data_IF_845773490740
#
_entry.id   IF_845773490740
#
_cell.length_a   1.000
_cell.length_b   1.000
_cell.length_c   1.000
_cell.angle_alpha   90.00
_cell.angle_beta   90.00
_cell.angle_gamma   90.00
#
_symmetry.space_group_name_H-M   'P 1'
#
loop_
_entity.id
_entity.type
_entity.pdbx_description
1 polymer ?
#
# COMPACT_ATOMS: atom_id res chain seq x y z
N UNK A 1 -36.43 7.82 3.28
CA UNK A 1 -35.18 7.70 2.27
C UNK A 1 -34.50 6.60 2.45
N UNK A 2 -34.49 5.36 1.60
CA UNK A 2 -33.58 4.28 1.72
C UNK A 2 -32.29 4.54 1.33
N UNK A 3 -31.41 4.49 2.64
CA UNK A 3 -29.94 4.44 2.59
C UNK A 3 -29.39 3.58 2.01
N UNK A 4 -28.83 3.83 0.54
CA UNK A 4 -28.08 2.71 0.11
C UNK A 4 -26.62 2.64 0.65
N UNK A 5 -26.77 1.62 1.12
CA UNK A 5 -24.71 1.32 1.83
C UNK A 5 -24.00 1.58 0.90
N UNK A 6 -23.39 2.57 1.77
CA UNK A 6 -21.89 3.25 1.05
C UNK A 6 -20.95 1.96 0.49
N UNK A 7 -20.38 1.30 -0.85
CA UNK A 7 -19.52 0.36 -1.09
C UNK A 7 -18.06 0.24 0.17
N UNK A 8 -17.89 -0.45 0.95
CA UNK A 8 -16.77 -0.68 1.44
C UNK A 8 -15.33 -0.86 0.60
N UNK A 9 -14.15 -0.09 1.08
CA UNK A 9 -13.15 -0.35 0.05
C UNK A 9 -12.30 -1.65 0.54
N UNK A 10 -12.84 -2.70 -0.19
CA UNK A 10 -11.85 -4.06 0.04
C UNK A 10 -11.04 -4.53 -0.46
N UNK A 11 -10.12 -3.06 -0.98
CA UNK A 11 -9.09 -3.13 -2.02
C UNK A 11 -7.89 -3.12 -0.82
N UNK A 12 -7.86 -2.34 0.24
CA UNK A 12 -7.28 -2.56 1.13
C UNK A 12 -6.66 -3.77 2.07
N UNK A 13 -7.08 -4.74 1.73
CA UNK A 13 -6.66 -5.89 2.15
C UNK A 13 -5.59 -6.64 1.45
N UNK A 14 -4.63 -6.82 2.75
CA UNK A 14 -3.15 -7.30 2.25
C UNK A 14 -2.89 -8.64 2.45
N UNK A 15 -2.85 -9.55 1.53
CA UNK A 15 -3.25 -11.12 1.38
C UNK A 15 -1.35 -11.14 2.44
N UNK A 16 -2.50 -12.37 3.52
CA UNK A 16 -1.79 -12.68 4.79
C UNK A 16 -1.51 -14.39 3.65
N UNK A 17 0.06 -14.49 3.15
CA UNK A 17 -0.08 -15.81 2.89
C UNK A 17 0.79 -16.97 3.87
N UNK A 18 1.59 -16.21 4.98
CA UNK A 18 1.78 -17.15 5.95
C UNK A 18 1.98 -16.80 7.28
N UNK A 19 0.85 -18.08 7.60
CA UNK A 19 0.35 -17.92 8.87
C UNK A 19 -0.86 -16.98 8.87
N UNK A 20 -0.46 -15.37 10.09
CA UNK A 20 -1.15 -14.29 9.94
C UNK A 20 -0.44 -13.12 9.51
N UNK A 21 0.75 -13.63 8.45
CA UNK A 21 1.84 -12.79 8.00
C UNK A 21 1.90 -12.50 6.67
N UNK A 22 1.87 -11.44 5.91
CA UNK A 22 1.82 -10.75 4.69
C UNK A 22 3.00 -11.73 4.30
N UNK A 23 3.02 -11.62 2.60
CA UNK A 23 4.50 -12.12 1.82
C UNK A 23 5.67 -11.28 2.24
N UNK A 24 5.32 -9.92 2.27
CA UNK A 24 6.38 -8.82 2.36
C UNK A 24 7.06 -9.14 4.31
N UNK A 25 6.23 -8.83 5.18
CA UNK A 25 7.12 -9.21 6.64
C UNK A 25 7.27 -10.45 6.93
N UNK A 26 6.88 -11.34 6.18
CA UNK A 26 7.87 -12.75 5.81
C UNK A 26 9.22 -12.47 5.50
N UNK A 27 9.02 -11.69 4.31
CA UNK A 27 10.80 -11.38 3.71
C UNK A 27 11.32 -10.87 4.32
N UNK A 28 10.90 -9.84 5.63
CA UNK A 28 11.46 -9.15 6.39
C UNK A 28 12.25 -9.27 7.19
N UNK A 29 10.92 -10.28 7.95
CA UNK A 29 11.72 -11.48 9.42
C UNK A 29 13.03 -12.19 8.80
N UNK A 30 12.68 -13.00 7.69
CA UNK A 30 13.04 -13.98 6.63
C UNK A 30 14.76 -13.67 6.79
N UNK A 31 15.05 -12.26 6.27
CA UNK A 31 16.04 -11.09 6.11
C UNK A 31 16.71 -11.52 7.63
N UNK A 32 16.29 -10.67 8.52
CA UNK A 32 16.59 -10.73 9.69
C UNK A 32 17.21 -12.03 10.04
N UNK A 33 16.84 -12.72 10.40
CA UNK A 33 17.10 -14.13 10.19
C UNK A 33 18.40 -14.75 9.19
N UNK A 34 18.46 -14.43 8.35
CA UNK A 34 19.27 -14.94 7.34
C UNK A 34 20.13 -13.88 7.65
N UNK A 35 20.53 -13.33 8.19
CA UNK A 35 21.45 -12.04 8.38
C UNK A 35 21.96 -12.44 9.86
N UNK A 36 21.23 -12.55 10.73
CA UNK A 36 22.14 -13.01 11.94
C UNK A 36 22.26 -14.74 11.82
N UNK A 37 22.00 -15.77 11.03
CA UNK A 37 22.98 -17.06 10.74
C UNK A 37 24.46 -16.70 9.87
N UNK A 38 23.69 -15.12 9.02
CA UNK A 38 25.47 -14.82 8.52
C UNK A 38 26.63 -14.08 9.40
N UNK A 39 25.93 -13.63 10.47
CA UNK A 39 26.64 -13.16 11.96
C UNK A 39 27.24 -14.45 12.70
N UNK A 40 26.61 -14.98 12.65
CA UNK A 40 26.92 -16.36 13.52
C UNK A 40 27.65 -17.06 13.11
N UNK A 41 27.40 -17.60 11.32
CA UNK A 41 28.76 -18.08 10.96
C UNK A 41 30.19 -17.52 10.47
N UNK A 42 30.01 -16.25 10.69
CA UNK A 42 31.42 -15.30 10.08
C UNK A 42 32.14 -15.72 11.34
N UNK A 43 33.65 -15.46 11.27
CA UNK A 43 34.96 -15.66 12.22
C UNK A 43 34.98 -14.14 13.08
N UNK A 44 33.83 -13.99 13.74
CA UNK A 44 34.04 -12.77 14.96
C UNK A 44 34.57 -13.07 15.78
N UNK A 45 34.75 -12.59 16.58
CA UNK A 45 34.96 -13.04 18.06
C UNK A 45 33.77 -12.95 19.07
N UNK A 46 33.66 -13.54 19.88
CA UNK A 46 32.96 -13.96 20.24
C UNK A 46 31.83 -13.35 21.07
N UNK A 47 31.90 -12.01 21.84
CA UNK A 47 31.50 -11.12 22.33
C UNK A 47 30.90 -10.44 21.16
N UNK A 48 31.62 -9.95 20.21
CA UNK A 48 30.34 -8.99 19.36
C UNK A 48 29.74 -10.13 18.18
N UNK A 49 29.70 -11.01 18.16
CA UNK A 49 29.02 -12.05 18.08
C UNK A 49 27.63 -12.20 17.87
N UNK A 50 27.18 -12.53 19.40
CA UNK A 50 26.01 -12.87 19.81
C UNK A 50 25.06 -11.50 19.92
N UNK A 51 25.66 -10.40 20.32
CA UNK A 51 25.05 -9.10 20.45
C UNK A 51 23.99 -8.81 18.81
N UNK A 52 25.31 -9.03 17.96
CA UNK A 52 25.07 -8.69 16.57
C UNK A 52 24.10 -9.55 15.80
N UNK A 53 24.30 -10.81 16.15
CA UNK A 53 22.86 -11.38 16.02
C UNK A 53 22.09 -11.28 16.27
N UNK A 54 21.84 -11.19 17.80
CA UNK A 54 20.42 -10.97 18.64
C UNK A 54 20.02 -9.51 18.19
N UNK A 55 20.83 -8.61 17.30
CA UNK A 55 20.17 -7.59 17.07
C UNK A 55 19.51 -7.62 15.67
N UNK A 56 20.08 -8.44 15.18
CA UNK A 56 19.68 -8.79 13.58
C UNK A 56 18.24 -9.46 13.75
N UNK A 57 18.16 -10.10 14.73
CA UNK A 57 16.66 -10.63 15.01
C UNK A 57 15.51 -9.80 14.87
N UNK A 58 15.99 -9.22 15.97
CA UNK A 58 15.22 -7.95 16.50
C UNK A 58 14.91 -7.18 16.05
N UNK A 59 15.90 -6.22 14.74
CA UNK A 59 15.56 -5.50 13.49
C UNK A 59 14.60 -6.23 12.53
N UNK A 60 14.75 -7.18 12.53
CA UNK A 60 13.98 -7.99 11.59
C UNK A 60 12.59 -8.49 12.22
N UNK A 61 12.23 -8.87 13.19
CA UNK A 61 10.78 -8.56 14.42
C UNK A 61 10.24 -7.38 14.00
N UNK A 62 11.24 -6.05 14.34
CA UNK A 62 10.96 -5.02 14.39
C UNK A 62 10.48 -4.19 12.37
N UNK A 63 11.16 -4.39 12.31
CA UNK A 63 10.97 -4.30 10.84
C UNK A 63 9.06 -4.86 10.34
N UNK A 64 9.11 -6.40 10.62
CA UNK A 64 7.94 -6.88 9.96
C UNK A 64 6.80 -6.54 11.16
N UNK A 65 6.52 -5.99 12.25
CA UNK A 65 5.66 -6.40 12.98
C UNK A 65 5.39 -4.76 13.94
N UNK A 66 6.50 -3.87 13.62
CA UNK A 66 6.60 -2.61 14.56
C UNK A 66 5.53 -1.48 13.49
N UNK A 67 4.07 -1.04 13.56
CA UNK A 67 3.95 -0.03 12.97
C UNK A 67 4.51 0.86 13.66
N UNK A 68 3.83 2.05 13.41
CA UNK A 68 4.48 3.67 13.45
C UNK A 68 3.43 4.69 12.89
N UNK A 69 2.88 5.18 13.40
CA UNK A 69 1.75 6.15 13.22
C UNK A 69 0.58 5.77 12.11
N UNK A 70 0.19 4.25 12.49
CA UNK A 70 -0.52 3.52 11.16
C UNK A 70 -0.05 2.85 9.94
N UNK A 71 1.78 3.09 9.99
CA UNK A 71 2.85 2.98 9.00
C UNK A 71 3.43 1.46 9.16
N UNK A 72 3.76 0.74 8.58
CA UNK A 72 4.60 0.07 8.46
C UNK A 72 5.98 0.40 8.67
N UNK A 73 6.97 0.12 9.64
CA UNK A 73 8.39 0.91 9.56
C UNK A 73 9.18 0.40 8.73
N UNK A 74 9.17 -0.45 7.69
CA UNK A 74 10.17 -0.33 6.17
C UNK A 74 9.36 1.00 5.50
N UNK A 75 8.44 1.06 5.27
CA UNK A 75 7.64 2.82 4.63
C UNK A 75 7.97 4.12 6.03
N UNK A 76 8.00 3.53 6.80
CA UNK A 76 8.50 4.72 7.18
C UNK A 76 9.98 5.44 7.73
N UNK A 77 11.09 4.12 7.09
CA UNK A 77 12.50 4.53 7.19
C UNK A 77 12.55 4.94 5.82
N UNK A 78 12.00 4.27 4.62
CA UNK A 78 11.86 4.96 3.28
C UNK A 78 11.51 6.47 3.37
N UNK A 79 10.16 6.88 4.00
CA UNK A 79 9.68 8.18 3.97
C UNK A 79 10.91 8.67 4.93
N UNK A 80 11.47 8.29 5.67
CA UNK A 80 12.44 9.17 6.12
C UNK A 80 13.63 9.23 5.10
N UNK A 81 14.12 8.34 4.81
CA UNK A 81 15.13 8.72 4.41
C UNK A 81 15.10 9.56 2.74
N UNK A 82 13.89 9.52 2.06
CA UNK A 82 13.32 10.52 1.37
C UNK A 82 13.37 12.28 1.83
N UNK A 83 12.54 12.45 2.64
CA UNK A 83 12.30 13.53 3.69
C UNK A 83 14.01 13.83 3.86
N UNK A 84 14.79 13.34 4.44
CA UNK A 84 16.27 13.93 4.63
C UNK A 84 17.12 14.40 3.28
N UNK A 85 17.17 13.50 1.81
CA UNK A 85 17.79 13.84 0.48
C UNK A 85 16.67 14.72 -0.46
N UNK A 86 15.48 14.48 -0.17
CA UNK A 86 14.69 15.53 -0.97
C UNK A 86 14.76 17.05 -0.71
N UNK A 87 14.97 17.73 -1.84
CA UNK A 87 15.20 19.50 -2.00
C UNK A 87 14.25 19.73 -1.38
N UNK A 88 14.53 21.09 -0.38
CA UNK A 88 13.04 21.76 -0.17
C UNK A 88 13.13 23.16 -0.88
N UNK A 89 13.49 23.38 -1.56
CA UNK A 89 13.71 24.14 -2.66
C UNK A 89 12.62 23.51 -3.90
N UNK A 90 11.54 23.94 -4.09
CA UNK A 90 10.71 23.78 -5.00
C UNK A 90 10.27 24.74 -6.28
N UNK A 91 11.14 24.62 -7.23
CA UNK A 91 10.17 25.50 -8.45
C UNK A 91 8.93 25.46 -8.96
N UNK A 92 8.22 26.15 -9.18
CA UNK A 92 6.99 26.16 -9.64
C UNK A 92 7.10 25.53 -11.47
N UNK A 93 6.72 24.99 -12.04
CA UNK A 93 6.81 24.62 -13.20
C UNK A 93 5.27 24.52 -13.59
N UNK A 94 4.91 25.09 -14.46
CA UNK A 94 3.46 25.57 -15.44
C UNK A 94 3.40 23.85 -16.57
N UNK A 95 2.49 23.25 -16.12
CA UNK A 95 2.04 21.80 -16.79
C UNK A 95 1.37 22.48 -17.58
N UNK A 96 1.23 22.00 -19.10
CA UNK A 96 0.35 22.68 -20.13
C UNK A 96 -0.49 20.79 -19.92
N UNK A 97 -0.48 19.77 -19.02
CA UNK A 97 -1.26 19.08 -19.07
C UNK A 97 -2.20 19.16 -17.84
N UNK A 98 -3.64 19.38 -18.27
CA UNK A 98 -4.98 19.37 -17.16
C UNK A 98 -5.13 18.83 -16.77
N UNK A 99 -4.90 18.29 -15.06
CA UNK A 99 -4.79 16.84 -14.07
C UNK A 99 -6.24 16.19 -14.86
N UNK A 100 -6.29 14.98 -14.50
CA UNK A 100 -7.60 14.07 -14.87
C UNK A 100 -9.14 13.98 -13.99
N UNK A 101 -8.76 15.17 -12.91
CA UNK A 101 -9.72 15.39 -12.60
C UNK A 101 -10.26 16.40 -12.52
N UNK A 102 -9.69 17.80 -13.63
CA UNK A 102 -10.47 18.62 -14.39
C UNK A 102 -11.12 18.21 -15.17
N UNK A 103 -10.37 17.03 -16.16
CA UNK A 103 -11.06 16.46 -17.41
C UNK A 103 -12.61 15.61 -17.39
N UNK A 104 -13.15 15.64 -15.87
CA UNK A 104 -14.25 14.80 -15.62
C UNK A 104 -15.39 15.69 -16.78
N UNK A 105 -15.83 14.74 -17.64
CA UNK A 105 -16.63 14.84 -18.49
C UNK A 105 -18.00 14.24 -18.49
N UNK A 106 -19.29 14.68 -17.32
CA UNK A 106 -20.64 13.68 -17.17
C UNK A 106 -20.91 13.07 -18.34
N UNK A 107 -20.76 11.95 -18.40
CA UNK A 107 -21.38 11.08 -19.98
C UNK A 107 -23.25 11.85 -20.49
N UNK A 108 -22.72 12.87 -21.52
CA UNK A 108 -23.87 13.12 -22.61
C UNK A 108 -24.85 12.12 -22.12
N UNK A 109 -26.32 12.88 -21.44
CA UNK A 109 -27.22 11.82 -21.72
C UNK A 109 -27.57 11.48 -22.88
N UNK A 110 -27.33 10.08 -23.61
CA UNK A 110 -27.74 9.75 -24.77
C UNK A 110 -29.65 10.19 -24.74
N UNK A 111 -29.79 11.30 -25.46
CA UNK A 111 -31.50 11.40 -25.84
C UNK A 111 -31.61 9.93 -26.28
N UNK A 112 -32.16 9.12 -25.51
CA UNK A 112 -32.82 7.72 -25.81
C UNK A 112 -34.11 8.57 -26.22
N UNK A 113 -34.46 8.95 -27.46
CA UNK A 113 -35.75 9.07 -27.65
C UNK A 113 -36.44 7.92 -27.39
N UNK A 114 -37.76 7.83 -26.42
CA UNK A 114 -38.34 7.15 -25.98
C UNK A 114 -39.45 6.64 -26.60
N UNK A 115 -39.09 5.43 -27.11
CA UNK A 115 -40.49 4.41 -28.36
C UNK A 115 -41.16 3.93 -27.56
N UNK A 116 -42.48 5.17 -27.45
CA UNK A 116 -43.28 4.82 -26.92
C UNK A 116 -44.01 3.95 -27.93
N UNK A 117 -44.08 2.50 -27.49
CA UNK A 117 -44.62 1.42 -28.54
C UNK A 117 -46.26 1.81 -28.19
N UNK A 118 -46.92 2.33 -28.85
CA UNK A 118 -48.62 2.09 -28.74
C UNK A 118 -48.68 1.18 -28.98
N UNK A 119 -48.85 0.13 -27.93
CA UNK A 119 -49.69 -0.71 -27.73
C UNK A 119 -50.95 -0.89 -28.57
N UNK A 120 -51.31 -0.96 -29.36
CA UNK A 120 -53.50 -1.08 -30.13
C UNK A 120 -54.16 -2.08 -28.91
N UNK A 121 -54.72 -1.80 -28.33
CA UNK A 121 -55.49 -2.55 -27.25
C UNK A 121 -56.26 -3.65 -28.64
N UNK A 122 -56.47 -5.16 -28.11
CA UNK A 122 -56.93 -6.13 -29.28
C UNK A 122 -58.70 -6.00 -29.11
N UNK A 123 -59.18 -5.62 -30.66
CA UNK A 123 -60.45 -5.35 -30.48
C UNK A 123 -61.17 -7.01 -30.71
N UNK A 124 -62.35 -6.67 -29.54
CA UNK A 124 -63.37 -7.90 -29.37
C UNK A 124 -63.73 -9.09 -30.73
#
# INVERSE_FOLDING_TARGET
>A
MQQHPVPQNVTQYQFRLVGDMTLKQFLELMGGILLAYLFYASNLVFLFKWPLALLSIFLGIALAFFPIEDRPLDQWIINLVRAIYKPTRFIWKKSNKIPPLFLFSSHSQKNVNAVTKTIKAPTR
#
